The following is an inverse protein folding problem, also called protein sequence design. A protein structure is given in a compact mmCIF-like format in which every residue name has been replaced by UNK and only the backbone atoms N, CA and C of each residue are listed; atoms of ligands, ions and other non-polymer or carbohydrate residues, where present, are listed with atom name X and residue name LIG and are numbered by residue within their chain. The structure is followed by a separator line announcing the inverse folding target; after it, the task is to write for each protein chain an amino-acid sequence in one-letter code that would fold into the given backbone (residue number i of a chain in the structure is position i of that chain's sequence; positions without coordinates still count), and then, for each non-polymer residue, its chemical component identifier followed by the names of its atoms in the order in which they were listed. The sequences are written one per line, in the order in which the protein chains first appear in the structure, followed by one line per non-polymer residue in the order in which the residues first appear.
data_IF_265862854335
#
_entry.id   IF_265862854335
#
_cell.length_a   1.000
_cell.length_b   1.000
_cell.length_c   1.000
_cell.angle_alpha   90.00
_cell.angle_beta   90.00
_cell.angle_gamma   90.00
#
_symmetry.space_group_name_H-M   'P 1'
#
loop_
_entity.id
_entity.type
_entity.pdbx_description
1 polymer ?
#
# COMPACT_ATOMS: atom_id res chain seq x y z
N UNK A 1 8.77 44.03 -33.71
CA UNK A 1 8.93 44.38 -33.97
C UNK A 1 10.86 44.49 -33.52
N UNK A 2 11.12 43.40 -33.13
CA UNK A 2 12.89 43.82 -33.22
C UNK A 2 13.64 44.50 -32.20
N UNK A 3 13.98 44.01 -31.16
CA UNK A 3 15.74 43.98 -31.03
C UNK A 3 16.28 42.73 -29.77
N UNK A 4 17.52 41.98 -30.77
CA UNK A 4 18.02 41.29 -30.39
C UNK A 4 19.35 41.70 -29.66
N UNK A 5 19.88 41.47 -28.72
CA UNK A 5 21.22 41.03 -27.98
C UNK A 5 22.15 41.88 -28.28
N UNK A 6 22.89 41.90 -26.77
CA UNK A 6 24.21 42.40 -26.95
C UNK A 6 24.85 41.51 -25.58
N UNK A 7 26.16 40.58 -25.77
CA UNK A 7 27.25 40.93 -24.71
C UNK A 7 27.64 40.69 -23.21
N UNK A 8 27.50 39.14 -23.33
CA UNK A 8 28.56 38.69 -22.28
C UNK A 8 30.05 39.33 -22.30
N UNK A 9 30.40 39.49 -21.29
CA UNK A 9 31.99 39.52 -20.88
C UNK A 9 32.40 38.25 -20.00
N UNK A 10 33.88 37.64 -20.36
CA UNK A 10 33.69 36.45 -19.93
C UNK A 10 35.30 36.48 -18.83
N UNK A 11 35.15 35.72 -17.72
CA UNK A 11 36.45 35.11 -17.24
C UNK A 11 36.30 35.99 -15.63
N UNK A 12 36.84 36.01 -14.46
CA UNK A 12 37.26 35.06 -14.23
C UNK A 12 37.27 35.19 -12.15
N UNK A 13 36.15 33.44 -11.78
CA UNK A 13 36.18 33.32 -10.70
C UNK A 13 36.24 31.64 -10.57
N UNK A 14 37.35 31.30 -10.32
CA UNK A 14 37.24 29.85 -10.46
C UNK A 14 37.74 29.57 -8.59
N UNK A 15 36.80 28.60 -8.52
CA UNK A 15 36.48 27.57 -7.18
C UNK A 15 36.07 28.06 -5.87
N UNK A 16 35.24 27.90 -5.79
CA UNK A 16 35.04 26.66 -4.30
C UNK A 16 33.92 25.77 -4.59
N UNK A 17 34.13 24.65 -4.97
CA UNK A 17 33.67 23.32 -4.78
C UNK A 17 32.61 22.99 -3.55
N UNK A 18 31.69 23.44 -3.62
CA UNK A 18 31.04 22.90 -2.46
C UNK A 18 30.80 20.96 -2.68
N UNK A 19 31.66 20.12 -2.45
CA UNK A 19 31.48 18.91 -2.88
C UNK A 19 30.76 18.02 -1.58
N UNK A 20 29.88 18.18 -0.99
CA UNK A 20 28.77 17.92 0.19
C UNK A 20 27.86 17.03 -1.04
N UNK A 21 28.69 16.23 -1.52
CA UNK A 21 27.80 14.78 -1.77
C UNK A 21 27.33 14.05 -0.25
N UNK A 22 26.06 14.55 -0.18
CA UNK A 22 25.44 14.10 1.48
C UNK A 22 25.24 12.57 0.81
N UNK A 23 26.44 12.23 1.39
CA UNK A 23 25.96 10.61 1.59
C UNK A 23 24.80 10.62 2.64
N UNK A 24 23.56 10.31 2.26
CA UNK A 24 22.85 10.49 3.27
C UNK A 24 22.89 9.76 4.24
N UNK A 25 22.98 10.03 5.27
CA UNK A 25 23.62 9.28 6.81
C UNK A 25 21.88 8.56 6.55
N UNK A 26 21.54 7.24 6.48
CA UNK A 26 20.57 6.58 6.25
C UNK A 26 20.29 6.05 7.83
N UNK A 27 20.01 6.83 8.71
CA UNK A 27 20.02 6.67 10.13
C UNK A 27 19.33 5.13 10.78
N UNK A 28 20.34 4.05 11.03
CA UNK A 28 20.02 3.00 11.35
C UNK A 28 18.72 3.02 12.11
N UNK A 29 18.26 3.89 12.46
CA UNK A 29 17.13 3.92 13.14
C UNK A 29 15.65 4.34 12.34
N UNK A 30 16.34 4.71 11.07
CA UNK A 30 15.30 5.13 10.01
C UNK A 30 14.65 3.34 9.13
N UNK A 31 16.25 3.06 9.23
CA UNK A 31 16.03 1.72 8.42
C UNK A 31 14.60 0.55 9.43
N UNK A 32 15.42 0.52 10.78
CA UNK A 32 14.63 -0.65 11.46
C UNK A 32 13.18 0.39 11.88
N UNK A 33 12.84 1.49 11.68
CA UNK A 33 11.54 1.87 11.98
C UNK A 33 10.31 1.91 10.71
N UNK A 34 11.50 1.61 9.25
CA UNK A 34 10.81 1.19 7.65
C UNK A 34 10.81 0.13 7.74
N UNK A 35 11.76 -1.04 8.31
CA UNK A 35 11.54 -2.64 8.16
C UNK A 35 10.53 -2.92 9.21
N UNK A 36 10.14 -2.33 10.40
CA UNK A 36 9.20 -2.34 11.48
C UNK A 36 7.83 -2.17 10.55
N UNK A 37 7.59 -1.52 10.49
CA UNK A 37 6.19 -0.93 9.37
C UNK A 37 6.00 -1.50 8.48
N UNK A 38 7.02 -2.13 7.73
CA UNK A 38 6.73 -3.09 6.21
C UNK A 38 6.62 -4.04 7.09
N UNK A 39 7.19 -5.05 8.11
CA UNK A 39 6.41 -6.02 8.37
C UNK A 39 5.15 -5.77 8.90
N UNK A 40 4.80 -5.03 9.83
CA UNK A 40 3.55 -4.66 10.52
C UNK A 40 2.52 -4.52 9.37
N UNK A 41 2.98 -4.28 8.19
CA UNK A 41 1.91 -4.16 7.14
C UNK A 41 1.43 -5.56 6.41
N UNK A 42 2.44 -6.44 6.49
CA UNK A 42 2.78 -7.36 5.99
C UNK A 42 2.06 -8.53 7.05
N UNK A 43 2.15 -8.44 7.84
CA UNK A 43 1.10 -9.34 9.13
C UNK A 43 -0.51 -9.33 8.79
N UNK A 44 -0.31 -8.05 9.05
CA UNK A 44 -1.65 -7.64 9.06
C UNK A 44 -2.71 -7.66 7.94
N UNK A 45 -1.93 -7.71 6.59
CA UNK A 45 -2.66 -8.21 5.09
C UNK A 45 -2.65 -9.17 5.56
N UNK A 46 -1.99 -10.61 5.88
CA UNK A 46 -1.84 -11.82 6.02
C UNK A 46 -2.93 -12.29 6.07
N UNK A 47 -2.52 -11.84 7.67
CA UNK A 47 -3.77 -12.30 8.85
C UNK A 47 -5.64 -12.16 8.53
N UNK A 48 -5.39 -10.80 8.12
CA UNK A 48 -6.90 -10.38 7.43
C UNK A 48 -7.10 -11.20 6.31
N UNK A 49 -6.36 -11.49 5.17
CA UNK A 49 -6.93 -12.09 4.32
C UNK A 49 -7.25 -13.47 4.05
N UNK A 50 -5.93 -14.47 5.15
CA UNK A 50 -6.36 -15.81 5.69
C UNK A 50 -7.81 -16.00 6.24
N UNK A 51 -7.85 -15.38 7.35
CA UNK A 51 -9.26 -15.02 8.34
C UNK A 51 -10.41 -14.94 7.19
N UNK A 52 -10.38 -13.76 6.63
CA UNK A 52 -11.65 -13.55 5.88
C UNK A 52 -11.64 -14.98 4.32
N UNK A 53 -10.77 -15.41 3.98
CA UNK A 53 -10.93 -16.85 2.67
C UNK A 53 -11.15 -17.71 3.63
N UNK A 54 -10.66 -18.18 4.75
CA UNK A 54 -11.48 -19.20 5.96
C UNK A 54 -13.25 -19.01 5.63
N UNK A 55 -13.29 -17.64 6.35
CA UNK A 55 -14.95 -18.18 6.33
C UNK A 55 -15.70 -17.24 5.10
N UNK A 56 -15.49 -16.81 4.16
CA UNK A 56 -15.57 -17.07 2.86
C UNK A 56 -15.88 -18.76 2.34
N UNK A 57 -15.12 -19.16 2.30
CA UNK A 57 -14.68 -20.79 2.37
C UNK A 57 -15.68 -21.50 2.43
N UNK A 58 -16.36 -21.29 3.99
CA UNK A 58 -17.47 -22.27 4.61
C UNK A 58 -18.72 -21.15 4.40
N UNK A 59 -18.58 -19.75 4.26
CA UNK A 59 -20.32 -19.18 3.73
C UNK A 59 -20.62 -19.51 2.10
N UNK A 60 -19.47 -19.90 1.44
CA UNK A 60 -19.85 -20.11 -0.12
C UNK A 60 -19.95 -21.58 -0.23
N UNK A 61 -19.32 -22.50 0.68
CA UNK A 61 -19.62 -24.24 0.74
C UNK A 61 -21.22 -23.94 1.10
N UNK A 62 -21.79 -23.20 1.83
CA UNK A 62 -23.07 -23.38 2.70
C UNK A 62 -24.13 -22.97 1.44
N UNK A 63 -24.34 -21.71 1.27
CA UNK A 63 -24.72 -20.68 0.03
C UNK A 63 -24.76 -21.65 -1.41
N UNK A 64 -24.06 -22.13 -1.87
CA UNK A 64 -23.81 -23.10 -2.82
C UNK A 64 -25.05 -24.68 -2.46
N UNK A 65 -24.60 -25.24 -1.81
CA UNK A 65 -25.65 -26.15 -0.96
C UNK A 65 -26.93 -25.45 -0.46
N UNK A 66 -27.35 -25.19 -0.30
CA UNK A 66 -28.57 -24.25 0.36
C UNK A 66 -29.25 -23.73 -1.12
N UNK A 67 -28.73 -23.13 -1.98
CA UNK A 67 -28.87 -22.65 -3.83
C UNK A 67 -29.44 -23.52 -4.86
N UNK A 68 -28.88 -25.04 -4.40
CA UNK A 68 -29.32 -26.23 -4.91
C UNK A 68 -30.76 -26.79 -4.46
N UNK A 69 -30.96 -26.39 -3.47
CA UNK A 69 -32.41 -26.96 -3.09
C UNK A 69 -33.58 -25.88 -3.12
N UNK A 70 -32.90 -24.89 -2.58
CA UNK A 70 -33.62 -23.53 -3.38
C UNK A 70 -32.92 -21.81 -3.53
N UNK A 71 -33.32 -21.90 -4.77
CA UNK A 71 -32.27 -21.09 -5.06
C UNK A 71 -32.41 -19.36 -5.25
N UNK A 72 -33.76 -19.22 -4.40
CA UNK A 72 -34.22 -18.00 -4.15
C UNK A 72 -32.69 -17.70 -3.00
N UNK A 73 -32.73 -18.79 -2.41
CA UNK A 73 -31.88 -18.15 -0.90
C UNK A 73 -30.12 -17.94 -1.54
N UNK A 74 -30.00 -17.61 -2.73
CA UNK A 74 -28.69 -17.80 -3.32
C UNK A 74 -28.17 -16.04 -3.05
N UNK A 75 -29.61 -15.29 -3.46
CA UNK A 75 -29.00 -13.87 -3.23
C UNK A 75 -28.51 -13.31 -1.50
N UNK A 76 -29.72 -13.88 -0.98
CA UNK A 76 -29.40 -13.89 0.75
C UNK A 76 -27.85 -13.78 1.07
N UNK A 77 -27.27 -15.19 0.61
CA UNK A 77 -26.47 -16.09 0.85
C UNK A 77 -25.27 -15.51 0.21
N UNK A 78 -25.19 -14.58 -1.05
CA UNK A 78 -23.92 -14.26 -1.52
C UNK A 78 -23.55 -12.36 -0.57
N UNK A 79 -24.86 -11.89 0.54
CA UNK A 79 -25.16 -10.98 0.76
C UNK A 79 -23.92 -10.98 2.14
N UNK A 80 -24.10 -12.53 2.72
CA UNK A 80 -23.03 -12.72 3.64
C UNK A 80 -21.67 -13.17 3.48
N UNK A 81 -21.68 -13.53 1.87
CA UNK A 81 -20.15 -13.73 1.40
C UNK A 81 -19.39 -12.77 1.27
N UNK A 82 -19.89 -11.23 0.82
CA UNK A 82 -19.82 -9.76 0.90
C UNK A 82 -19.27 -9.60 1.99
N UNK A 83 -20.27 -9.31 2.77
CA UNK A 83 -19.96 -8.96 4.58
C UNK A 83 -18.44 -9.94 4.86
N UNK A 84 -18.11 -11.00 4.86
CA UNK A 84 -16.80 -11.40 4.89
C UNK A 84 -15.82 -11.43 3.97
N UNK A 85 -16.17 -10.81 2.66
CA UNK A 85 -15.57 -10.18 1.70
C UNK A 85 -14.31 -8.97 2.61
N UNK A 86 -15.79 -8.21 2.59
CA UNK A 86 -15.61 -6.89 3.56
C UNK A 86 -14.56 -6.67 4.74
N UNK A 87 -14.29 -7.79 5.46
CA UNK A 87 -13.14 -8.31 6.43
C UNK A 87 -11.70 -8.16 5.90
N UNK A 88 -11.44 -9.12 4.52
CA UNK A 88 -10.70 -8.83 3.98
C UNK A 88 -9.87 -7.29 3.23
N UNK A 89 -11.21 -6.88 2.53
CA UNK A 89 -11.18 -5.30 2.31
C UNK A 89 -10.15 -4.57 3.38
N UNK A 90 -11.02 -4.34 4.72
CA UNK A 90 -10.47 -3.37 5.36
C UNK A 90 -9.81 -4.20 6.36
N UNK A 91 -9.10 -5.01 6.41
CA UNK A 91 -7.91 -4.98 7.15
C UNK A 91 -6.29 -5.28 5.84
N UNK A 92 -6.97 -4.72 4.69
CA UNK A 92 -6.29 -4.56 3.52
C UNK A 92 -5.92 -3.03 3.31
N UNK A 93 -6.98 -2.24 3.56
CA UNK A 93 -6.86 -0.91 3.69
C UNK A 93 -6.02 -0.55 4.48
N UNK A 94 -5.94 -1.50 6.32
CA UNK A 94 -5.19 -1.08 7.59
C UNK A 94 -3.80 -1.55 6.83
N UNK A 95 -3.60 -2.05 6.24
CA UNK A 95 -2.05 -2.47 5.80
C UNK A 95 -1.64 -1.45 4.84
N UNK A 96 -2.51 -0.82 3.69
CA UNK A 96 -1.89 0.05 2.87
C UNK A 96 -1.44 1.50 3.45
N UNK A 97 -2.65 1.36 4.76
CA UNK A 97 -2.57 3.23 5.53
C UNK A 97 -1.24 2.79 6.42
N UNK A 98 -0.81 1.21 6.94
CA UNK A 98 0.21 1.10 7.72
C UNK A 98 2.04 1.64 6.52
N UNK A 99 1.59 1.16 5.43
CA UNK A 99 2.56 1.33 4.35
C UNK A 99 2.91 2.82 3.89
N UNK A 100 1.45 3.53 3.61
CA UNK A 100 1.67 5.05 3.51
C UNK A 100 2.39 5.94 4.60
N UNK A 101 2.79 5.30 5.75
CA UNK A 101 3.63 5.62 7.22
C UNK A 101 4.84 5.32 6.80
N UNK A 102 5.25 4.18 5.59
CA UNK A 102 6.76 4.24 5.94
C UNK A 102 7.42 5.37 5.14
N UNK A 103 8.44 6.29 6.09
CA UNK A 103 9.50 7.35 5.67
C UNK A 103 9.93 7.01 4.55
#
# INVERSE_FOLDING_TARGET
MLLIGSVAPAADHEAAMDPTIRHGDVSMTEVYFAVGLATAAAVTASVSILGAGFAVGKIGSAALGSAAEHPELLTRSLLFVALAEGLAVLGFAVAMLIVMKIP
#
